data_IF_114295651704
#
_entry.id   IF_114295651704
#
_cell.length_a   1.000
_cell.length_b   1.000
_cell.length_c   1.000
_cell.angle_alpha   90.00
_cell.angle_beta   90.00
_cell.angle_gamma   90.00
#
_symmetry.space_group_name_H-M   'P 1'
#
loop_
_entity.id
_entity.type
_entity.pdbx_description
1 polymer ?
#
# COMPACT_ATOMS: atom_id res chain seq x y z
N UNK A 1 -9.99 -7.51 -16.90
CA UNK A 1 -8.27 -8.16 -16.19
C UNK A 1 -8.84 -10.03 -16.44
N UNK A 2 -8.24 -10.72 -16.71
CA UNK A 2 -8.49 -11.94 -16.69
C UNK A 2 -7.23 -12.60 -16.91
N UNK A 3 -6.91 -13.90 -16.39
CA UNK A 3 -6.32 -15.18 -16.01
C UNK A 3 -4.88 -14.65 -17.03
N UNK A 4 -4.92 -14.80 -18.10
CA UNK A 4 -4.39 -14.65 -19.27
C UNK A 4 -3.84 -13.24 -19.23
N UNK A 5 -4.51 -12.26 -18.40
CA UNK A 5 -3.52 -10.94 -18.71
C UNK A 5 -2.42 -10.92 -17.52
N UNK A 6 -3.27 -11.40 -16.07
CA UNK A 6 -2.13 -11.62 -15.39
C UNK A 6 -0.50 -12.48 -15.92
N UNK A 7 -0.71 -13.58 -16.01
CA UNK A 7 0.29 -14.58 -16.76
C UNK A 7 1.23 -13.91 -17.78
N UNK A 8 0.53 -12.67 -18.61
CA UNK A 8 1.03 -11.61 -19.69
C UNK A 8 1.78 -10.86 -19.01
N UNK A 9 1.34 -9.89 -17.94
CA UNK A 9 2.13 -9.29 -17.33
C UNK A 9 3.38 -9.59 -16.24
N UNK A 10 3.12 -11.26 -15.57
CA UNK A 10 3.90 -11.81 -15.25
C UNK A 10 5.23 -12.38 -15.87
N UNK A 11 4.68 -12.94 -17.30
CA UNK A 11 6.27 -12.59 -18.07
C UNK A 11 7.05 -11.86 -19.13
N UNK A 12 6.27 -10.49 -18.77
CA UNK A 12 6.86 -9.38 -19.08
C UNK A 12 7.68 -8.94 -18.51
N UNK A 13 7.01 -8.79 -17.02
CA UNK A 13 8.09 -8.45 -15.54
C UNK A 13 9.37 -8.95 -15.88
N UNK A 14 9.04 -10.67 -15.89
CA UNK A 14 10.36 -11.64 -15.99
C UNK A 14 11.59 -11.02 -17.54
N UNK A 15 10.91 -10.61 -18.25
CA UNK A 15 11.41 -10.62 -19.41
C UNK A 15 12.40 -9.18 -19.74
N UNK A 16 11.65 -8.19 -18.66
CA UNK A 16 12.63 -6.84 -18.07
C UNK A 16 13.08 -6.83 -17.02
N UNK A 17 13.05 -7.71 -16.07
CA UNK A 17 14.07 -8.34 -15.05
C UNK A 17 13.36 -7.24 -14.21
N UNK A 18 11.97 -6.74 -14.25
CA UNK A 18 11.42 -6.29 -12.95
C UNK A 18 10.63 -7.42 -12.16
N UNK A 19 11.31 -7.37 -10.79
CA UNK A 19 10.78 -7.38 -9.57
C UNK A 19 9.85 -7.44 -8.82
N UNK A 20 8.36 -8.58 -8.75
CA UNK A 20 7.17 -8.08 -8.22
C UNK A 20 7.03 -9.21 -7.46
N UNK A 21 6.37 -8.97 -6.12
CA UNK A 21 6.36 -9.63 -5.00
C UNK A 21 4.65 -10.15 -5.04
N UNK A 22 3.71 -8.82 -5.27
CA UNK A 22 2.45 -9.17 -5.16
C UNK A 22 2.04 -8.78 -6.82
N UNK A 23 1.02 -9.56 -6.90
CA UNK A 23 -0.42 -9.00 -7.86
C UNK A 23 -1.61 -8.87 -7.33
N UNK A 24 -2.07 -7.93 -8.15
CA UNK A 24 -3.35 -7.50 -7.09
C UNK A 24 -4.47 -7.45 -8.80
N UNK A 25 -5.48 -7.91 -8.05
CA UNK A 25 -7.00 -7.92 -8.87
C UNK A 25 -8.19 -7.08 -8.89
N UNK A 26 -8.66 -6.13 -8.90
CA UNK A 26 -9.97 -5.56 -8.91
C UNK A 26 -10.89 -6.53 -9.20
N UNK A 27 -10.96 -6.55 -10.71
CA UNK A 27 -12.65 -6.85 -11.35
C UNK A 27 -12.06 -8.51 -11.12
N UNK A 28 -12.18 -9.45 -10.42
CA UNK A 28 -11.83 -11.02 -10.11
C UNK A 28 -13.07 -11.64 -10.07
N UNK A 29 -13.86 -10.92 -9.64
CA UNK A 29 -15.38 -11.19 -9.14
C UNK A 29 -16.57 -11.20 -10.62
N UNK A 30 -17.34 -11.89 -11.00
CA UNK A 30 -18.69 -11.61 -11.58
C UNK A 30 -18.90 -11.01 -11.64
N UNK A 31 -19.66 -9.14 -12.53
CA UNK A 31 -19.52 -8.03 -12.29
C UNK A 31 -20.84 -7.58 -11.62
N UNK A 32 -22.33 -8.68 -12.06
CA UNK A 32 -23.12 -8.26 -11.29
C UNK A 32 -23.13 -8.99 -9.76
N UNK A 33 -22.08 -9.73 -9.23
CA UNK A 33 -22.29 -10.77 -8.06
C UNK A 33 -20.55 -9.90 -7.56
N UNK A 34 -19.98 -8.86 -7.81
CA UNK A 34 -19.57 -8.39 -7.11
C UNK A 34 -19.53 -8.29 -5.68
N UNK A 35 -18.82 -8.12 -4.63
CA UNK A 35 -18.89 -8.69 -2.93
C UNK A 35 -19.22 -9.38 -2.10
N UNK A 36 -19.73 -10.78 -2.98
CA UNK A 36 -20.26 -11.95 -2.77
C UNK A 36 -19.12 -12.72 -2.69
N UNK A 37 -17.79 -12.79 -3.06
CA UNK A 37 -16.74 -13.81 -3.43
C UNK A 37 -16.73 -15.27 -4.20
N UNK A 38 -17.49 -14.23 -5.29
CA UNK A 38 -17.08 -15.38 -6.19
C UNK A 38 -16.30 -15.08 -7.32
N UNK A 39 -15.61 -16.17 -8.07
CA UNK A 39 -14.71 -15.72 -8.91
C UNK A 39 -15.35 -15.99 -10.30
N UNK A 40 -14.96 -14.84 -11.08
CA UNK A 40 -15.45 -15.08 -12.34
C UNK A 40 -14.62 -16.52 -13.13
N UNK A 41 -15.31 -17.10 -13.61
CA UNK A 41 -14.57 -18.36 -13.88
C UNK A 41 -14.45 -18.36 -15.68
N UNK A 42 -15.41 -17.70 -16.23
CA UNK A 42 -15.09 -17.29 -17.46
C UNK A 42 -13.24 -16.61 -17.72
N UNK A 43 -13.35 -15.46 -17.19
CA UNK A 43 -12.26 -14.93 -17.24
C UNK A 43 -11.24 -15.39 -16.29
N UNK A 44 -11.06 -15.96 -15.61
CA UNK A 44 -10.06 -16.62 -14.79
C UNK A 44 -10.96 -18.07 -14.49
N UNK A 45 -10.61 -18.77 -15.39
CA UNK A 45 -10.65 -20.45 -15.42
C UNK A 45 -9.37 -21.09 -14.43
N UNK A 46 -10.27 -22.17 -13.68
CA UNK A 46 -9.14 -22.60 -13.21
C UNK A 46 -8.31 -21.95 -12.24
N UNK A 47 -8.55 -21.05 -10.94
CA UNK A 47 -8.05 -20.23 -10.50
C UNK A 47 -7.06 -20.50 -9.00
N UNK A 48 -7.07 -21.62 -8.66
CA UNK A 48 -6.63 -22.49 -7.74
C UNK A 48 -5.19 -23.01 -8.34
N UNK A 49 -5.61 -23.10 -9.87
CA UNK A 49 -4.27 -23.23 -10.24
C UNK A 49 -3.49 -21.85 -10.42
N UNK A 50 -3.33 -21.30 -11.23
CA UNK A 50 -3.32 -19.73 -11.10
C UNK A 50 -2.46 -18.84 -10.01
N UNK A 51 -3.35 -19.82 -8.79
CA UNK A 51 -2.69 -19.35 -7.57
C UNK A 51 -1.22 -20.23 -7.13
N UNK A 52 -1.29 -21.11 -7.37
CA UNK A 52 -0.36 -22.28 -7.30
C UNK A 52 0.96 -21.79 -8.01
N UNK A 53 0.64 -21.55 -9.16
CA UNK A 53 1.70 -21.21 -10.53
C UNK A 53 2.23 -19.67 -9.95
N UNK A 54 1.33 -19.00 -9.78
CA UNK A 54 1.81 -17.44 -9.09
C UNK A 54 2.86 -17.54 -7.47
N UNK A 55 2.03 -18.78 -6.81
CA UNK A 55 2.96 -19.07 -5.32
C UNK A 55 4.33 -19.74 -5.96
N UNK A 56 4.36 -20.26 -6.44
CA UNK A 56 5.75 -21.39 -6.98
C UNK A 56 6.50 -20.10 -7.53
N UNK A 57 5.85 -19.23 -7.96
CA UNK A 57 7.22 -17.94 -8.77
C UNK A 57 7.86 -16.98 -7.21
N UNK A 58 7.03 -17.67 -6.16
CA UNK A 58 6.80 -16.61 -4.91
C UNK A 58 6.22 -14.54 -5.35
N UNK A 59 5.22 -15.08 -6.60
CA UNK A 59 4.04 -13.66 -6.26
C UNK A 59 2.85 -14.03 -5.82
N UNK A 60 2.74 -13.49 -4.75
CA UNK A 60 1.59 -13.40 -3.91
C UNK A 60 0.39 -12.89 -4.29
N UNK A 61 -1.51 -13.27 -4.67
CA UNK A 61 -2.18 -13.16 -4.95
C UNK A 61 -2.58 -11.75 -4.31
N UNK A 62 -3.32 -10.83 -4.74
CA UNK A 62 -4.08 -10.23 -3.53
C UNK A 62 -5.44 -9.97 -4.72
N UNK A 63 -6.64 -9.88 -3.76
CA UNK A 63 -8.02 -9.64 -4.37
C UNK A 63 -8.61 -8.55 -3.70
N UNK A 64 -9.21 -7.57 -4.74
CA UNK A 64 -10.28 -6.60 -4.46
C UNK A 64 -11.51 -6.97 -3.84
N UNK A 65 -11.80 -6.15 -2.64
CA UNK A 65 -13.20 -6.43 -2.33
C UNK A 65 -14.00 -5.16 -1.83
N UNK A 66 -15.44 -5.10 -1.96
CA UNK A 66 -16.15 -3.68 -1.30
C UNK A 66 -17.05 -4.49 -0.54
N UNK A 67 -17.73 -3.47 0.52
CA UNK A 67 -19.11 -3.58 1.01
C UNK A 67 -20.17 -3.91 0.46
N UNK A 68 -20.32 -3.60 -0.68
CA UNK A 68 -22.28 -3.17 -1.29
C UNK A 68 -22.31 -4.46 -2.26
N UNK A 69 -23.92 -4.43 -2.74
CA UNK A 69 -24.11 -5.51 -3.56
C UNK A 69 -25.31 -4.78 -4.69
N UNK A 70 -24.52 -4.45 -5.96
CA UNK A 70 -25.77 -3.85 -6.60
C UNK A 70 -27.12 -4.42 -6.66
N UNK A 71 -28.23 -3.51 -6.82
CA UNK A 71 -29.68 -3.91 -7.07
C UNK A 71 -30.25 -4.91 -8.02
N UNK A 72 -29.51 -4.79 -8.82
CA UNK A 72 -29.55 -5.62 -9.83
C UNK A 72 -28.72 -7.05 -9.96
N UNK A 73 -28.02 -7.27 -9.31
CA UNK A 73 -27.43 -8.66 -8.78
C UNK A 73 -28.51 -9.39 -8.52
N UNK A 74 -28.00 -11.27 -8.92
CA UNK A 74 -28.81 -12.05 -9.20
C UNK A 74 -28.98 -13.06 -7.80
N UNK A 75 -27.96 -12.22 -6.55
CA UNK A 75 -28.36 -12.79 -5.23
C UNK A 75 -28.99 -11.39 -4.62
N UNK A 76 -29.04 -10.51 -5.03
CA UNK A 76 -29.97 -9.08 -4.22
C UNK A 76 -31.22 -9.78 -3.70
N UNK A 77 -31.99 -9.81 -4.27
CA UNK A 77 -33.12 -10.40 -3.37
C UNK A 77 -33.11 -11.21 -2.56
N UNK A 78 -32.44 -12.45 -2.63
CA UNK A 78 -32.31 -13.91 -1.47
C UNK A 78 -31.73 -13.20 -0.40
N UNK A 79 -30.60 -12.22 -0.69
CA UNK A 79 -29.43 -11.72 0.93
C UNK A 79 -30.62 -10.53 1.15
N UNK A 80 -31.32 -9.87 0.32
CA UNK A 80 -32.38 -8.72 1.36
C UNK A 80 -33.06 -9.72 2.13
N UNK A 81 -33.96 -10.47 1.16
CA UNK A 81 -34.74 -11.37 2.43
C UNK A 81 -33.91 -12.28 3.73
N UNK A 82 -32.96 -12.69 3.91
CA UNK A 82 -32.32 -13.05 4.85
C UNK A 82 -31.92 -12.05 5.64
N UNK A 83 -32.12 -10.50 5.67
CA UNK A 83 -31.86 -9.93 5.88
C UNK A 83 -30.62 -8.78 6.54
N UNK A 84 -29.90 -9.00 4.93
CA UNK A 84 -28.19 -9.30 5.53
C UNK A 84 -27.26 -7.62 4.81
N UNK A 85 -28.37 -7.01 4.78
CA UNK A 85 -27.99 -5.11 4.68
C UNK A 85 -28.65 -4.46 5.78
N UNK A 86 -27.88 -3.47 5.65
CA UNK A 86 -28.04 -2.33 6.44
C UNK A 86 -29.61 -1.56 5.82
N UNK A 87 -30.67 -1.62 6.58
CA UNK A 87 -32.29 -0.79 6.32
C UNK A 87 -32.00 0.79 6.88
N UNK A 88 -32.89 0.93 6.01
CA UNK A 88 -33.66 2.02 6.20
C UNK A 88 -34.78 2.38 7.40
N UNK A 89 -35.39 3.04 7.78
CA UNK A 89 -36.38 3.27 8.90
C UNK A 89 -37.53 2.79 8.16
N UNK A 90 -37.62 1.79 7.19
CA UNK A 90 -39.34 1.25 7.06
C UNK A 90 -38.41 -0.52 7.16
N UNK A 91 -37.54 -1.06 7.01
CA UNK A 91 -37.01 -1.84 7.56
C UNK A 91 -36.64 -3.20 5.57
N UNK A 92 -36.68 -1.63 4.69
CA UNK A 92 -35.94 -2.43 3.64
C UNK A 92 -34.50 -1.98 3.59
N UNK A 93 -33.94 -2.64 2.84
CA UNK A 93 -32.54 -2.19 2.60
C UNK A 93 -32.57 -0.78 2.29
N UNK A 94 -31.10 -0.10 2.76
CA UNK A 94 -30.93 1.27 2.35
C UNK A 94 -30.43 0.81 0.90
N UNK A 95 -30.73 1.73 -0.24
CA UNK A 95 -30.30 2.11 -1.32
C UNK A 95 -29.90 3.27 -1.48
N UNK A 96 -28.57 3.26 -1.68
CA UNK A 96 -27.76 4.63 -1.65
C UNK A 96 -26.81 4.63 -3.39
N UNK A 97 -26.08 5.24 -3.78
CA UNK A 97 -24.83 5.28 -4.92
C UNK A 97 -23.67 4.92 -4.18
N UNK A 98 -22.78 3.90 -4.77
CA UNK A 98 -21.31 4.11 -3.98
C UNK A 98 -20.75 5.08 -4.72
N UNK A 99 -20.92 5.34 -5.54
CA UNK A 99 -20.14 6.95 -6.06
C UNK A 99 -21.23 7.84 -6.08
N UNK A 100 -20.85 9.21 -6.73
CA UNK A 100 -21.92 10.33 -7.01
C UNK A 100 -22.13 10.36 -8.79
N UNK A 101 -21.01 9.30 -9.12
CA UNK A 101 -21.42 9.12 -10.98
C UNK A 101 -21.87 7.94 -10.99
N UNK A 102 -22.16 6.91 -10.03
CA UNK A 102 -22.66 5.60 -9.77
C UNK A 102 -23.79 5.50 -10.98
N UNK A 103 -24.17 4.51 -12.09
CA UNK A 103 -25.76 4.33 -12.85
C UNK A 103 -26.01 3.61 -11.94
N UNK A 104 -25.99 2.79 -10.72
CA UNK A 104 -26.74 1.84 -10.48
C UNK A 104 -26.36 1.80 -9.09
N UNK A 105 -27.55 1.98 -8.19
CA UNK A 105 -28.02 1.47 -6.38
C UNK A 105 -27.82 0.75 -5.79
N UNK A 106 -27.04 0.46 -4.64
CA UNK A 106 -26.61 -0.35 -4.02
C UNK A 106 -26.94 -1.07 -2.68
N UNK A 107 -26.59 -1.91 -1.78
CA UNK A 107 -27.05 -1.55 -0.39
C UNK A 107 -25.79 -2.05 0.06
N UNK A 108 -25.23 -1.82 1.25
CA UNK A 108 -24.55 -1.86 1.80
C UNK A 108 -25.18 -3.39 2.89
N UNK A 109 -24.03 -4.32 2.93
CA UNK A 109 -23.73 -5.10 3.75
C UNK A 109 -23.71 -5.14 5.30
N UNK A 110 -24.36 -5.64 6.71
CA UNK A 110 -24.64 -5.18 8.00
C UNK A 110 -23.67 -5.93 8.46
N UNK A 111 -22.40 -5.41 9.09
CA UNK A 111 -21.55 -6.31 9.59
C UNK A 111 -21.54 -6.19 11.19
N UNK A 112 -22.51 -5.88 11.77
CA UNK A 112 -23.38 -6.11 12.55
C UNK A 112 -24.50 -7.59 12.94
N UNK A 113 -24.77 -7.86 11.61
CA UNK A 113 -25.73 -9.11 11.87
C UNK A 113 -24.84 -10.63 11.91
N UNK A 114 -24.88 -11.34 12.76
CA UNK A 114 -24.23 -12.57 13.46
C UNK A 114 -24.77 -13.66 12.04
N UNK A 115 -25.69 -13.47 10.88
CA UNK A 115 -25.97 -14.79 10.52
C UNK A 115 -25.58 -14.06 9.11
N UNK A 116 -25.19 -13.04 8.83
CA UNK A 116 -24.45 -12.66 7.70
C UNK A 116 -22.67 -12.94 8.19
N UNK A 117 -22.92 -12.60 9.35
CA UNK A 117 -21.16 -12.48 9.46
C UNK A 117 -20.89 -14.11 8.95
N UNK A 118 -21.26 -15.16 9.69
CA UNK A 118 -21.23 -16.50 9.57
C UNK A 118 -20.80 -16.84 8.28
N UNK A 119 -22.13 -16.41 6.91
CA UNK A 119 -21.94 -16.86 5.60
C UNK A 119 -21.03 -15.60 4.76
N UNK A 120 -20.25 -14.73 5.15
CA UNK A 120 -20.03 -14.15 4.66
C UNK A 120 -18.51 -14.55 4.99
N UNK A 121 -17.57 -15.01 6.31
CA UNK A 121 -16.91 -15.62 6.72
C UNK A 121 -16.65 -16.78 5.98
N UNK A 122 -17.29 -17.53 5.44
CA UNK A 122 -17.09 -19.21 4.80
C UNK A 122 -16.40 -18.49 3.62
N UNK A 123 -17.04 -17.71 3.00
CA UNK A 123 -16.63 -17.05 1.65
C UNK A 123 -15.19 -16.88 1.86
N UNK A 124 -14.94 -16.04 2.71
CA UNK A 124 -13.40 -15.26 2.81
C UNK A 124 -12.82 -15.82 3.22
N UNK A 125 -13.12 -17.32 3.88
CA UNK A 125 -11.83 -18.04 4.34
C UNK A 125 -11.74 -19.45 3.54
N UNK A 126 -12.96 -19.49 2.33
CA UNK A 126 -12.91 -20.67 1.12
C UNK A 126 -11.56 -19.51 0.55
N UNK A 127 -11.44 -18.84 -0.23
CA UNK A 127 -11.16 -17.40 -0.84
C UNK A 127 -9.57 -17.82 -0.25
N UNK A 128 -8.99 -17.47 1.12
CA UNK A 128 -7.65 -17.69 1.69
C UNK A 128 -6.99 -18.91 1.48
N UNK A 129 -8.25 -19.76 1.36
CA UNK A 129 -7.63 -21.77 1.67
C UNK A 129 -6.84 -21.55 0.05
N UNK A 130 -7.33 -21.39 -0.64
CA UNK A 130 -6.75 -21.30 -2.33
C UNK A 130 -5.60 -20.66 -2.28
N UNK A 131 -5.21 -19.84 -1.60
CA UNK A 131 -3.71 -19.58 -1.14
C UNK A 131 -3.67 -17.73 -1.75
N UNK A 132 -4.58 -17.39 -1.44
CA UNK A 132 -4.87 -15.59 -1.62
C UNK A 132 -4.75 -15.41 0.02
N UNK A 133 -3.23 -14.60 -0.27
CA UNK A 133 -3.02 -13.96 1.19
C UNK A 133 -2.96 -12.38 1.28
N UNK A 134 -3.48 -11.71 0.53
CA UNK A 134 -3.34 -10.28 0.55
C UNK A 134 -5.31 -10.15 -0.12
N UNK A 135 -5.61 -8.99 0.86
CA UNK A 135 -7.09 -8.52 0.47
C UNK A 135 -7.22 -7.22 0.10
N UNK A 136 -7.86 -6.74 -0.49
CA UNK A 136 -7.74 -4.80 -0.57
C UNK A 136 -9.17 -5.05 -0.22
N UNK A 137 -9.37 -4.32 0.93
CA UNK A 137 -10.95 -3.63 1.15
C UNK A 137 -11.14 -2.18 0.86
N UNK A 138 -12.23 -1.97 -0.01
CA UNK A 138 -12.32 -0.94 -0.81
C UNK A 138 -13.84 -0.09 -0.49
N UNK A 139 -14.02 0.70 -0.16
CA UNK A 139 -15.24 2.03 -0.22
C UNK A 139 -15.88 1.20 1.29
N UNK A 140 -16.71 1.59 1.66
CA UNK A 140 -17.31 1.32 3.30
C UNK A 140 -18.15 2.45 3.60
N UNK A 141 -17.34 3.82 3.05
CA UNK A 141 -17.46 5.58 3.41
C UNK A 141 -19.10 5.30 2.82
N UNK A 142 -19.46 5.13 1.98
CA UNK A 142 -20.75 5.90 1.53
C UNK A 142 -22.10 5.56 1.52
N UNK A 143 -22.15 4.70 3.13
CA UNK A 143 -23.54 4.55 3.63
C UNK A 143 -23.91 5.77 4.55
N UNK A 144 -25.40 6.04 4.44
CA UNK A 144 -26.05 7.32 4.70
C UNK A 144 -26.59 7.23 6.33
N UNK A 145 -26.51 8.00 6.84
CA UNK A 145 -26.42 8.39 8.43
C UNK A 145 -28.14 8.08 8.75
N UNK A 146 -29.04 7.84 7.87
CA UNK A 146 -30.66 7.67 8.17
C UNK A 146 -31.01 6.07 8.16
N UNK A 147 -29.88 5.94 8.31
CA UNK A 147 -30.41 4.02 8.43
C UNK A 147 -29.98 3.55 9.72
N UNK A 148 -30.46 2.43 9.80
CA UNK A 148 -30.92 1.50 10.88
C UNK A 148 -29.73 -0.03 10.85
N UNK A 149 -28.97 -0.42 11.91
CA UNK A 149 -27.99 -1.63 11.96
C UNK A 149 -29.01 -2.62 12.65
N UNK A 150 -28.16 -4.21 12.45
CA UNK A 150 -29.01 -5.22 12.87
C UNK A 150 -29.20 -4.97 14.23
N UNK A 151 -28.38 -4.81 15.17
CA UNK A 151 -27.67 -4.47 16.53
C UNK A 151 -28.70 -3.20 16.93
N UNK A 152 -29.34 -2.54 15.71
CA UNK A 152 -30.26 -1.36 16.61
C UNK A 152 -29.46 -0.16 16.35
N UNK A 153 -27.80 0.09 16.17
CA UNK A 153 -27.33 1.37 15.99
C UNK A 153 -28.02 2.15 15.01
N UNK A 154 -28.21 3.50 15.07
CA UNK A 154 -28.27 4.60 14.15
C UNK A 154 -27.00 4.03 13.50
N UNK A 155 -27.36 5.06 11.91
CA UNK A 155 -26.61 5.39 10.78
C UNK A 155 -25.13 6.21 11.39
N UNK A 156 -25.82 7.03 12.21
CA UNK A 156 -24.73 7.96 12.83
C UNK A 156 -23.64 7.51 13.70
N UNK A 157 -24.27 6.50 13.90
CA UNK A 157 -23.47 5.63 15.04
C UNK A 157 -22.67 5.16 14.53
N UNK A 158 -23.37 4.58 13.40
CA UNK A 158 -22.48 2.99 12.92
C UNK A 158 -21.37 3.91 11.74
N UNK A 159 -21.95 4.36 10.92
CA UNK A 159 -21.37 5.11 9.80
C UNK A 159 -19.88 4.69 9.70
N UNK A 160 -18.98 5.23 10.29
CA UNK A 160 -17.47 5.33 10.81
C UNK A 160 -17.22 3.76 10.97
N UNK A 161 -17.63 3.44 11.80
CA UNK A 161 -17.92 2.22 12.72
C UNK A 161 -17.66 1.02 11.44
N UNK A 162 -18.30 1.17 10.56
CA UNK A 162 -18.52 0.06 9.57
C UNK A 162 -17.36 0.08 8.89
N UNK A 163 -16.32 0.81 8.58
CA UNK A 163 -15.04 0.79 7.88
C UNK A 163 -14.16 -0.07 8.76
N UNK A 164 -14.55 0.14 10.13
CA UNK A 164 -13.24 -0.81 10.53
C UNK A 164 -14.17 -2.30 11.41
N UNK A 165 -15.29 -2.44 10.92
CA UNK A 165 -15.45 -3.81 11.27
C UNK A 165 -15.51 -4.03 10.08
N UNK A 166 -15.93 -3.91 8.81
CA UNK A 166 -15.41 -4.50 7.30
C UNK A 166 -14.42 -4.93 7.76
N UNK A 167 -13.26 -4.40 7.59
CA UNK A 167 -11.69 -4.70 7.58
C UNK A 167 -11.44 -5.32 8.62
N UNK A 168 -11.91 -5.30 9.87
CA UNK A 168 -11.41 -6.32 10.65
C UNK A 168 -11.57 -7.54 10.71
N UNK A 169 -13.20 -7.97 10.60
CA UNK A 169 -13.91 -9.13 10.24
C UNK A 169 -13.08 -9.83 8.98
N UNK A 170 -12.66 -9.18 7.70
CA UNK A 170 -11.72 -9.89 6.96
C UNK A 170 -10.50 -10.12 7.11
N UNK A 171 -9.68 -9.02 7.81
CA UNK A 171 -8.54 -9.44 8.93
C UNK A 171 -8.43 -11.04 9.19
N UNK A 172 -9.44 -10.77 10.19
CA UNK A 172 -9.73 -11.58 11.52
C UNK A 172 -9.23 -13.30 10.86
N UNK A 173 -10.35 -13.43 9.83
CA UNK A 173 -10.89 -14.81 9.13
C UNK A 173 -9.66 -15.00 8.34
N UNK A 174 -8.98 -14.13 7.67
CA UNK A 174 -7.88 -14.46 6.88
C UNK A 174 -6.86 -14.92 7.84
N UNK A 175 -6.25 -14.21 9.12
CA UNK A 175 -5.74 -14.37 10.11
C UNK A 175 -5.91 -16.17 10.46
N UNK A 176 -6.84 -16.54 10.79
CA UNK A 176 -7.09 -17.76 11.02
C UNK A 176 -6.58 -18.99 10.26
N UNK A 177 -6.99 -18.57 8.74
CA UNK A 177 -6.45 -19.44 8.20
C UNK A 177 -5.15 -19.58 7.77
N UNK A 178 -4.37 -18.64 7.28
CA UNK A 178 -2.78 -17.98 7.31
C UNK A 178 -2.25 -18.78 8.45
N UNK A 179 -2.77 -18.05 9.72
CA UNK A 179 -1.80 -19.16 10.88
C UNK A 179 -2.15 -21.07 10.79
N UNK A 180 -3.04 -21.04 10.24
CA UNK A 180 -3.12 -22.91 10.01
C UNK A 180 -1.44 -22.82 9.32
N UNK A 181 -1.65 -22.16 8.01
CA UNK A 181 -0.65 -22.57 7.25
C UNK A 181 0.89 -22.41 7.80
N UNK A 182 1.01 -21.57 8.68
CA UNK A 182 2.18 -20.68 9.12
C UNK A 182 2.61 -19.83 8.20
N UNK A 183 1.48 -18.71 7.45
CA UNK A 183 1.75 -17.77 6.31
C UNK A 183 1.14 -16.67 7.32
N UNK A 184 1.62 -15.60 6.44
CA UNK A 184 1.33 -14.20 7.15
C UNK A 184 0.17 -13.17 6.54
N UNK A 185 -1.09 -12.93 6.89
CA UNK A 185 -1.72 -12.14 5.86
C UNK A 185 -1.79 -10.96 5.81
N UNK A 186 -2.28 -10.28 4.70
CA UNK A 186 -2.03 -8.51 4.69
C UNK A 186 -3.19 -8.26 4.07
N UNK A 187 -3.87 -7.49 5.02
CA UNK A 187 -5.15 -6.37 4.26
C UNK A 187 -4.54 -5.13 4.34
N UNK A 188 -5.36 -4.46 3.25
CA UNK A 188 -5.25 -3.10 3.14
C UNK A 188 -6.36 -1.98 2.74
N UNK A 189 -6.58 -0.90 3.57
CA UNK A 189 -7.62 -0.86 3.31
C UNK A 189 -7.65 0.53 2.93
N UNK A 190 -9.10 1.21 2.27
CA UNK A 190 -9.49 2.46 1.83
C UNK A 190 -9.73 3.41 3.04
N UNK A 191 -11.05 2.78 3.57
CA UNK A 191 -11.66 3.41 4.72
C UNK A 191 -11.12 3.58 6.07
N UNK A 192 -10.96 4.42 6.77
CA UNK A 192 -10.99 3.82 8.42
C UNK A 192 -11.73 4.84 9.83
N UNK A 193 -11.36 3.88 10.41
CA UNK A 193 -11.67 4.49 11.77
C UNK A 193 -11.20 4.46 13.22
N UNK A 194 -11.49 5.24 13.89
CA UNK A 194 -10.61 4.51 15.20
C UNK A 194 -10.87 3.02 15.19
N UNK A 195 -9.51 2.74 15.87
CA UNK A 195 -9.05 0.97 15.53
C UNK A 195 -8.21 0.43 14.17
N UNK A 196 -8.37 1.60 13.21
CA UNK A 196 -7.89 0.95 11.91
C UNK A 196 -6.63 1.33 12.05
N UNK A 197 -5.76 1.54 12.39
CA UNK A 197 -4.61 1.34 13.30
C UNK A 197 -3.92 -0.67 13.59
N UNK A 198 -4.61 -1.31 13.74
CA UNK A 198 -5.00 -2.25 14.20
C UNK A 198 -5.21 -3.11 12.95
N UNK A 199 -5.00 -2.62 11.84
CA UNK A 199 -5.40 -3.48 10.69
C UNK A 199 -3.74 -3.40 10.14
N UNK A 200 -3.65 -4.22 9.18
CA UNK A 200 -2.20 -4.11 8.44
C UNK A 200 -1.69 -2.82 7.53
N UNK A 201 -2.46 -2.56 6.57
CA UNK A 201 -1.93 -1.57 5.95
C UNK A 201 -3.20 -0.30 5.22
N UNK A 202 -2.64 0.60 4.55
CA UNK A 202 -4.03 1.84 4.36
C UNK A 202 -3.55 2.32 2.80
N UNK A 203 -4.07 2.60 1.89
CA UNK A 203 -3.63 3.62 1.01
C UNK A 203 -4.35 5.08 0.89
N UNK A 204 -4.37 5.40 -0.23
CA UNK A 204 -4.76 6.81 -0.31
C UNK A 204 -6.16 7.50 -0.82
N UNK A 205 -6.41 6.15 -1.47
CA UNK A 205 -7.86 6.14 -2.50
C UNK A 205 -7.11 6.23 -3.94
N UNK A 206 -8.44 6.45 -4.19
CA UNK A 206 -8.06 7.14 -6.14
C UNK A 206 -7.38 7.78 -6.32
N UNK A 207 -6.20 8.55 -6.63
CA UNK A 207 -5.54 9.94 -6.80
C UNK A 207 -5.46 10.21 -8.11
N UNK A 208 -5.38 11.03 -8.46
CA UNK A 208 -4.97 11.88 -9.77
C UNK A 208 -3.57 11.11 -9.73
N UNK A 209 -2.76 12.14 -11.27
CA UNK A 209 -1.24 11.36 -11.69
C UNK A 209 -0.48 12.81 -11.59
N UNK A 210 -1.15 13.67 -11.57
CA UNK A 210 -0.55 15.39 -11.35
C UNK A 210 0.29 15.34 -9.79
N UNK A 211 0.81 15.76 -10.52
CA UNK A 211 2.34 16.48 -9.03
C UNK A 211 1.18 16.93 -7.50
N UNK A 212 0.49 17.92 -7.98
CA UNK A 212 -0.18 18.68 -6.61
C UNK A 212 -1.21 17.33 -5.74
N UNK A 213 -1.66 16.62 -6.71
CA UNK A 213 -2.08 15.36 -5.86
C UNK A 213 -1.45 14.72 -5.32
N UNK A 214 -0.14 14.02 -5.98
CA UNK A 214 1.00 13.44 -4.91
C UNK A 214 1.42 13.82 -3.80
N UNK A 215 1.46 15.51 -4.24
CA UNK A 215 2.13 16.84 -2.76
C UNK A 215 1.05 16.92 -2.05
N UNK A 216 -0.58 16.34 -2.09
CA UNK A 216 -1.41 16.16 -0.87
C UNK A 216 -1.67 14.99 0.03
N UNK A 217 -1.54 13.83 -0.98
CA UNK A 217 -1.01 12.82 -0.51
C UNK A 217 -0.09 12.24 0.14
N UNK A 218 1.13 13.06 0.25
CA UNK A 218 2.00 12.79 1.25
C UNK A 218 1.44 13.68 2.66
N UNK A 219 0.93 14.64 2.72
CA UNK A 219 0.72 15.14 3.33
C UNK A 219 -0.38 14.66 4.11
N UNK A 220 -1.65 13.93 3.87
CA UNK A 220 -2.59 12.94 4.14
C UNK A 220 -1.76 12.27 5.06
N UNK A 221 -0.63 11.12 4.53
CA UNK A 221 -0.35 10.06 4.54
C UNK A 221 0.84 10.10 6.01
N UNK A 222 1.22 11.80 6.03
CA UNK A 222 1.77 11.86 7.40
C UNK A 222 0.94 12.44 8.27
N UNK A 223 -0.38 12.79 7.73
CA UNK A 223 -1.70 12.97 9.07
C UNK A 223 -2.08 11.56 9.58
N UNK A 224 -2.07 10.62 8.62
CA UNK A 224 -2.50 9.19 9.14
C UNK A 224 -1.24 8.49 9.24
N UNK A 225 0.28 9.04 9.83
CA UNK A 225 0.89 8.56 10.33
C UNK A 225 1.10 8.71 12.21
N UNK A 226 0.53 10.33 11.70
CA UNK A 226 0.41 10.94 12.98
C UNK A 226 -0.61 10.58 14.36
N UNK A 227 -1.32 9.98 13.41
CA UNK A 227 -2.74 8.78 13.90
C UNK A 227 -2.80 7.77 13.89
N UNK A 228 -1.61 6.84 14.13
CA UNK A 228 -1.28 5.80 14.15
C UNK A 228 -0.85 4.33 13.16
N UNK A 229 -1.35 4.99 11.85
CA UNK A 229 -1.39 4.51 10.82
C UNK A 229 0.02 4.25 10.16
N UNK A 230 1.08 3.34 10.89
CA UNK A 230 2.45 3.20 10.36
C UNK A 230 2.57 3.10 8.68
N UNK A 231 1.55 2.06 8.46
CA UNK A 231 2.17 1.02 6.99
C UNK A 231 0.71 1.61 6.32
N UNK A 232 1.28 2.50 5.40
CA UNK A 232 0.59 3.25 4.11
C UNK A 232 0.92 3.38 3.12
N UNK A 233 0.35 3.52 1.55
CA UNK A 233 0.74 4.03 0.33
C UNK A 233 -0.14 4.43 -0.49
N UNK A 234 0.11 4.72 -1.77
CA UNK A 234 -0.62 4.82 -2.92
C UNK A 234 -0.46 4.54 -3.95
N UNK A 235 -1.34 4.86 -4.97
CA UNK A 235 -1.11 4.23 -6.38
C UNK A 235 -0.43 5.13 -7.24
N UNK A 236 1.06 4.37 -7.37
CA UNK A 236 2.13 4.71 -8.18
C UNK A 236 1.88 5.04 -9.36
N UNK A 237 1.89 5.87 -10.19
CA UNK A 237 1.57 6.81 -11.45
C UNK A 237 0.06 7.41 -11.12
N UNK A 238 -0.61 7.63 -10.19
CA UNK A 238 -1.79 7.74 -9.83
C UNK A 238 -3.12 6.86 -10.40
N UNK A 239 -4.17 6.77 -9.96
CA UNK A 239 -5.06 5.79 -10.66
C UNK A 239 -6.15 6.66 -11.55
N UNK A 240 -6.14 7.74 -11.84
CA UNK A 240 -6.75 8.14 -12.98
C UNK A 240 -5.77 9.51 -13.55
N UNK A 241 -5.27 9.69 -14.70
CA UNK A 241 -5.09 10.44 -15.54
C UNK A 241 -5.53 12.17 -14.95
N UNK A 242 -4.46 13.04 -15.28
CA UNK A 242 -4.71 14.35 -14.56
C UNK A 242 -5.87 15.14 -15.27
N UNK A 243 -6.98 15.64 -14.52
CA UNK A 243 -8.14 16.66 -15.23
C UNK A 243 -9.28 15.62 -14.57
N UNK A 244 -9.97 14.23 -14.55
CA UNK A 244 -10.90 13.98 -14.07
C UNK A 244 -11.23 12.69 -13.70
N UNK A 245 -12.13 12.07 -13.06
CA UNK A 245 -12.11 9.93 -12.90
C UNK A 245 -12.21 9.72 -14.58
N UNK A 246 -13.03 10.27 -15.47
CA UNK A 246 -13.54 9.57 -16.98
C UNK A 246 -12.22 9.49 -17.34
N UNK A 247 -11.41 10.12 -17.48
CA UNK A 247 -9.50 10.48 -17.98
C UNK A 247 -9.17 9.65 -18.54
N UNK A 248 -8.93 8.41 -19.45
CA UNK A 248 -8.56 7.05 -19.41
C UNK A 248 -6.97 7.28 -20.41
N UNK A 249 -6.34 8.49 -20.23
CA UNK A 249 -5.34 8.49 -20.93
C UNK A 249 -4.11 8.37 -20.39
N UNK A 250 -3.10 7.82 -20.53
CA UNK A 250 -1.73 7.32 -19.64
C UNK A 250 -1.53 8.90 -18.95
N UNK A 251 -0.84 8.93 -17.95
CA UNK A 251 0.18 10.14 -17.40
C UNK A 251 0.90 10.49 -18.15
N UNK A 252 1.42 11.55 -18.11
CA UNK A 252 2.88 12.04 -18.91
C UNK A 252 3.95 11.06 -18.29
N UNK A 253 4.81 11.25 -18.67
CA UNK A 253 6.16 10.35 -17.94
C UNK A 253 6.77 10.83 -17.06
N UNK A 254 6.90 12.45 -17.00
CA UNK A 254 7.68 13.00 -15.85
C UNK A 254 6.82 12.89 -14.66
N UNK A 255 5.53 12.95 -14.88
CA UNK A 255 4.62 12.59 -13.58
C UNK A 255 4.52 10.85 -12.95
N UNK A 256 4.54 9.95 -14.26
CA UNK A 256 4.82 8.79 -13.82
C UNK A 256 5.52 8.66 -13.01
N UNK A 257 7.12 9.14 -13.70
CA UNK A 257 8.25 8.98 -12.88
C UNK A 257 8.31 9.32 -11.70
N UNK A 258 8.00 10.68 -11.20
CA UNK A 258 7.83 11.66 -9.82
C UNK A 258 6.84 10.81 -8.96
N UNK A 259 5.84 10.21 -9.63
CA UNK A 259 5.12 9.40 -8.28
C UNK A 259 5.70 8.29 -8.36
N UNK A 260 6.15 7.31 -9.11
CA UNK A 260 6.60 6.20 -8.51
C UNK A 260 8.01 6.11 -8.10
N UNK A 261 8.75 7.49 -8.30
CA UNK A 261 10.19 7.34 -7.57
C UNK A 261 9.89 8.04 -5.64
N UNK A 262 9.02 8.74 -5.75
CA UNK A 262 8.27 9.13 -4.62
C UNK A 262 7.71 7.62 -4.00
N UNK A 263 6.93 7.02 -3.99
CA UNK A 263 6.44 5.62 -3.65
C UNK A 263 7.07 4.26 -3.77
N UNK A 264 8.11 4.59 -4.09
CA UNK A 264 9.13 3.56 -3.84
C UNK A 264 10.15 3.64 -2.74
N UNK A 265 10.01 4.58 -1.64
CA UNK A 265 10.07 5.05 -0.52
C UNK A 265 9.26 4.91 0.48
N UNK A 266 7.95 4.79 0.16
CA UNK A 266 6.47 4.36 1.28
C UNK A 266 6.59 2.90 1.82
N UNK A 267 6.32 2.62 2.65
CA UNK A 267 6.07 1.08 3.54
C UNK A 267 5.37 0.58 2.40
N UNK A 268 4.11 1.12 1.95
CA UNK A 268 3.61 0.14 0.99
C UNK A 268 3.95 0.67 -0.69
N UNK A 269 4.47 -0.16 -1.47
CA UNK A 269 4.43 0.37 -2.87
C UNK A 269 3.68 -0.46 -3.90
N UNK A 270 3.07 0.40 -4.45
CA UNK A 270 2.07 -0.61 -5.35
C UNK A 270 1.97 0.24 -6.92
N UNK A 271 2.55 -0.11 -7.99
CA UNK A 271 1.94 0.87 -9.52
C UNK A 271 0.19 0.47 -9.66
N UNK A 272 -0.61 1.06 -9.63
CA UNK A 272 -1.49 0.97 -10.23
C UNK A 272 -2.91 2.03 -10.35
N UNK A 273 -3.87 1.59 -11.30
CA UNK A 273 -4.59 3.02 -12.21
C UNK A 273 -5.39 1.80 -13.57
N UNK A 274 -5.99 3.08 -13.55
CA UNK A 274 -7.03 2.79 -14.86
C UNK A 274 -6.60 2.28 -16.36
N UNK A 275 -5.65 2.78 -16.50
CA UNK A 275 -4.68 2.58 -18.00
C UNK A 275 -3.20 1.83 -16.93
N UNK A 276 -2.42 1.24 -17.53
CA UNK A 276 -0.92 0.68 -17.53
C UNK A 276 -0.27 1.10 -16.76
N UNK A 277 0.11 0.56 -15.42
CA UNK A 277 1.13 1.50 -14.84
C UNK A 277 2.87 0.97 -14.71
N UNK A 278 2.59 -0.22 -15.67
CA UNK A 278 4.13 -0.69 -15.48
C UNK A 278 5.13 -0.01 -16.98
N UNK A 279 6.23 -0.56 -15.70
CA UNK A 279 7.27 0.69 -16.53
C UNK A 279 7.93 0.32 -18.25
N UNK A 280 7.73 -0.67 -18.57
CA UNK A 280 7.56 -0.85 -20.01
C UNK A 280 7.06 -0.30 -20.77
N UNK A 281 5.60 0.12 -19.97
CA UNK A 281 4.34 1.10 -21.29
C UNK A 281 4.42 2.04 -21.43
N UNK A 282 5.72 2.80 -20.64
CA UNK A 282 6.25 4.35 -20.91
C UNK A 282 7.81 4.26 -21.78
N UNK A 283 8.16 3.30 -22.10
CA UNK A 283 9.48 3.05 -23.09
C UNK A 283 10.88 3.06 -22.04
N UNK A 284 11.87 2.63 -23.33
CA UNK A 284 12.89 2.64 -22.30
C UNK A 284 14.13 2.94 -21.35
N UNK A 285 13.54 4.51 -21.35
CA UNK A 285 14.05 5.45 -19.97
C UNK A 285 12.90 5.03 -18.83
N UNK A 286 11.98 5.04 -19.02
CA UNK A 286 11.06 5.13 -18.09
C UNK A 286 11.21 3.73 -17.46
N UNK A 287 11.38 2.53 -18.16
CA UNK A 287 11.84 0.96 -17.87
C UNK A 287 13.10 0.84 -17.07
N UNK A 288 14.14 1.78 -17.88
CA UNK A 288 15.79 1.80 -16.88
C UNK A 288 15.35 2.32 -15.31
N UNK A 289 15.32 3.64 -15.54
CA UNK A 289 15.10 4.40 -14.28
C UNK A 289 14.06 3.64 -13.33
N UNK A 290 13.00 2.93 -13.53
CA UNK A 290 11.67 2.31 -12.27
C UNK A 290 12.67 0.87 -11.85
N UNK A 291 13.25 0.08 -12.84
CA UNK A 291 14.28 -1.20 -12.54
C UNK A 291 15.15 -0.77 -11.24
N UNK A 292 16.00 0.48 -11.93
CA UNK A 292 17.17 0.65 -11.27
C UNK A 292 16.40 1.19 -9.57
N UNK A 293 15.23 1.71 -9.21
CA UNK A 293 14.50 1.97 -8.25
C UNK A 293 13.93 0.77 -7.43
N UNK A 294 13.32 -0.20 -8.19
CA UNK A 294 12.67 -1.28 -7.33
C UNK A 294 13.80 -1.80 -7.06
N UNK A 295 14.74 -2.55 -7.98
CA UNK A 295 16.13 -3.10 -7.67
C UNK A 295 16.91 -2.29 -6.44
N UNK A 296 16.83 -1.20 -5.95
CA UNK A 296 17.11 -0.65 -4.96
C UNK A 296 16.60 -0.55 -3.84
N UNK A 297 14.88 -0.65 -3.92
CA UNK A 297 14.02 -1.22 -2.77
C UNK A 297 13.83 -2.17 -2.45
N UNK A 298 14.12 -3.03 -3.17
CA UNK A 298 14.11 -4.47 -2.79
C UNK A 298 15.54 -4.70 -2.35
N UNK A 299 16.86 -4.22 -2.09
CA UNK A 299 17.77 -4.19 -1.70
C UNK A 299 17.90 -3.18 -0.04
N UNK A 300 16.25 -2.19 0.08
CA UNK A 300 16.54 -1.59 1.18
C UNK A 300 15.54 -2.33 2.22
N UNK A 301 14.91 -3.68 1.91
CA UNK A 301 14.27 -4.24 2.27
C UNK A 301 14.55 -4.54 3.70
N UNK A 302 15.31 -4.74 4.21
CA UNK A 302 16.12 -4.78 5.62
C UNK A 302 15.95 -3.92 6.44
N UNK A 303 16.19 -2.60 5.91
CA UNK A 303 15.85 -1.14 6.73
C UNK A 303 14.53 -1.09 6.94
N UNK A 304 13.48 -1.43 5.79
CA UNK A 304 12.05 -1.03 5.85
C UNK A 304 11.65 -2.21 7.12
N UNK A 305 12.28 -3.44 6.92
CA UNK A 305 11.93 -4.26 7.70
C UNK A 305 12.45 -3.86 9.14
N UNK A 306 13.44 -3.68 9.67
CA UNK A 306 14.29 -2.81 10.60
C UNK A 306 12.83 -1.84 11.68
N UNK A 307 12.45 -1.10 10.67
CA UNK A 307 11.97 0.42 10.66
C UNK A 307 10.33 0.20 10.85
N UNK A 308 9.98 -1.38 10.52
CA UNK A 308 8.45 -1.67 10.20
C UNK A 308 8.86 -1.92 12.06
N UNK A 309 9.60 -3.31 12.31
CA UNK A 309 9.78 -4.02 13.67
C UNK A 309 9.89 -2.42 14.49
N UNK A 310 10.91 -1.84 14.12
CA UNK A 310 10.58 -0.27 15.71
C UNK A 310 9.02 0.38 15.79
N UNK A 311 8.70 0.12 14.83
CA UNK A 311 7.32 1.06 14.50
C UNK A 311 6.09 -0.11 15.36
N UNK A 312 6.08 -1.03 14.95
CA UNK A 312 5.02 -2.01 16.31
C UNK A 312 5.70 -2.21 17.41
N UNK A 313 7.00 -1.91 18.08
CA UNK A 313 7.21 -1.89 19.69
C UNK A 313 6.59 -0.58 19.86
N UNK A 314 7.32 0.20 19.21
CA UNK A 314 6.83 1.77 20.22
C UNK A 314 5.68 3.08 19.58
N UNK A 315 5.16 2.36 18.43
CA UNK A 315 4.01 2.72 17.72
C UNK A 315 4.64 4.13 16.98
N UNK A 316 5.56 4.85 16.92
CA UNK A 316 6.19 5.66 16.39
C UNK A 316 5.99 5.17 14.69
N UNK A 317 5.43 5.75 13.66
CA UNK A 317 5.29 5.31 12.27
C UNK A 317 6.61 5.36 11.60
N UNK A 318 6.55 4.59 10.48
CA UNK A 318 7.62 4.83 9.44
C UNK A 318 7.87 5.75 8.98
N UNK A 319 7.21 6.28 8.73
CA UNK A 319 7.29 7.96 7.97
C UNK A 319 6.82 8.73 8.99
N UNK A 320 8.26 9.50 9.03
CA UNK A 320 7.85 10.91 10.10
C UNK A 320 7.78 11.99 10.16
N UNK A 321 6.63 12.84 9.71
CA UNK A 321 6.88 14.23 9.70
C UNK A 321 8.14 14.45 10.40
N UNK A 322 8.33 15.97 10.01
CA UNK A 322 10.05 16.30 11.03
C UNK A 322 9.57 17.37 12.14
N UNK A 323 8.45 17.73 12.15
CA UNK A 323 7.89 17.87 13.76
C UNK A 323 8.00 16.84 14.61
N UNK A 324 7.56 15.56 14.03
CA UNK A 324 7.67 14.60 14.98
C UNK A 324 9.25 14.44 15.86
N UNK A 325 10.34 14.36 14.74
CA UNK A 325 11.09 14.09 14.89
C UNK A 325 12.05 15.36 15.74
N UNK A 326 12.11 16.43 15.35
CA UNK A 326 12.67 17.72 15.69
C UNK A 326 11.63 19.07 16.46
N UNK A 327 10.50 18.59 17.19
CA UNK A 327 9.71 19.29 17.73
C UNK A 327 9.81 20.71 18.69
N UNK A 328 11.31 20.72 18.71
CA UNK A 328 11.38 22.30 19.40
C UNK A 328 11.84 23.12 18.11
N UNK A 329 12.27 22.31 17.01
CA UNK A 329 12.58 22.73 15.91
C UNK A 329 11.83 23.78 15.20
N UNK A 330 11.94 25.10 15.24
CA UNK A 330 10.53 25.89 14.26
C UNK A 330 10.15 25.99 13.11
N UNK A 331 11.66 25.72 12.35
CA UNK A 331 11.42 25.46 10.73
C UNK A 331 11.04 23.76 10.51
N UNK A 332 11.41 23.02 11.19
CA UNK A 332 11.15 21.61 10.90
C UNK A 332 9.47 21.62 11.05
N UNK A 333 8.89 22.06 11.81
CA UNK A 333 7.19 22.22 11.85
C UNK A 333 6.49 23.04 10.91
N UNK A 334 7.20 23.38 9.82
CA UNK A 334 6.30 23.84 9.03
C UNK A 334 6.92 23.52 7.63
N UNK A 335 7.71 22.19 7.52
CA UNK A 335 8.15 21.41 6.63
C UNK A 335 7.22 20.06 6.54
N UNK A 336 6.06 19.88 5.51
CA UNK A 336 5.05 19.28 5.62
C UNK A 336 5.30 18.35 3.91
N UNK A 337 6.73 18.42 3.40
CA UNK A 337 6.61 17.60 2.33
C UNK A 337 8.42 17.22 2.42
N UNK A 338 8.88 17.11 3.47
CA UNK A 338 9.93 16.37 3.64
C UNK A 338 9.51 15.27 5.29
N UNK A 339 10.24 14.27 4.81
CA UNK A 339 10.45 13.45 6.02
C UNK A 339 11.03 12.49 6.62
N UNK A 340 11.11 12.41 7.71
CA UNK A 340 12.14 10.61 8.01
C UNK A 340 11.47 9.54 7.52
N UNK A 341 12.12 8.42 6.97
CA UNK A 341 11.77 7.11 6.59
C UNK A 341 12.64 6.46 8.21
N UNK A 342 12.05 6.13 8.78
CA UNK A 342 12.84 5.79 9.83
C UNK A 342 13.32 6.53 10.65
N UNK A 343 14.52 6.45 11.76
CA UNK A 343 16.06 7.62 12.38
C UNK A 343 17.17 7.39 10.81
N UNK A 344 17.07 6.93 10.02
CA UNK A 344 18.54 7.54 9.03
C UNK A 344 18.00 8.04 7.82
N UNK A 345 16.57 8.07 7.44
CA UNK A 345 16.83 8.58 6.11
C UNK A 345 15.74 9.84 6.10
N UNK A 346 16.35 11.00 5.40
CA UNK A 346 15.45 12.63 5.58
C UNK A 346 15.57 11.87 3.99
N UNK A 347 13.81 12.24 3.53
CA UNK A 347 13.14 11.88 2.36
C UNK A 347 12.58 13.28 1.90
N UNK A 348 12.78 14.41 0.33
CA UNK A 348 12.27 15.41 0.02
C UNK A 348 11.89 15.36 -1.47
N UNK A 349 10.66 14.90 -1.64
CA UNK A 349 9.94 15.24 -2.99
C UNK A 349 9.92 16.70 -3.41
N UNK A 350 10.64 16.78 -4.29
CA UNK A 350 10.61 17.83 -4.88
C UNK A 350 9.16 18.25 -6.16
N UNK A 351 9.04 17.57 -6.05
CA UNK A 351 7.40 17.33 -7.23
C UNK A 351 7.84 18.27 -8.60
N UNK A 352 7.03 19.32 -8.93
CA UNK A 352 6.90 20.08 -10.07
C UNK A 352 8.14 21.49 -9.73
N UNK A 353 8.46 21.53 -8.63
CA UNK A 353 9.37 22.54 -8.61
C UNK A 353 10.47 22.17 -9.43
N UNK A 354 10.90 23.20 -10.39
CA UNK A 354 12.38 23.16 -10.81
C UNK A 354 13.37 23.71 -10.06
N UNK A 355 13.11 24.77 -8.81
CA UNK A 355 14.20 24.55 -7.98
C UNK A 355 13.18 24.82 -6.37
N UNK A 356 13.98 24.53 -5.35
CA UNK A 356 13.43 24.32 -3.78
C UNK A 356 14.29 24.51 -2.78
N UNK A 357 14.45 25.24 -1.82
CA UNK A 357 14.66 25.20 -0.88
C UNK A 357 14.70 24.49 0.53
N UNK A 358 15.36 23.40 0.71
CA UNK A 358 14.94 21.77 1.61
C UNK A 358 16.09 22.34 2.60
N UNK A 359 15.18 22.18 4.11
CA UNK A 359 15.54 22.42 4.82
C UNK A 359 16.09 21.25 5.81
N UNK A 360 17.47 21.03 6.19
CA UNK A 360 18.21 20.17 6.89
C UNK A 360 17.59 20.21 8.53
N UNK A 361 17.35 19.63 9.31
CA UNK A 361 17.28 19.78 10.82
C UNK A 361 18.15 19.42 11.38
N UNK A 362 18.41 19.87 12.37
CA UNK A 362 19.52 19.41 13.40
C UNK A 362 20.49 18.26 13.48
N UNK A 363 21.89 18.05 12.95
CA UNK A 363 22.56 16.78 12.86
C UNK A 363 23.78 17.23 11.42
N UNK A 364 24.44 16.34 11.46
CA UNK A 364 24.85 16.11 10.21
C UNK A 364 24.98 15.08 8.49
N UNK A 365 24.33 15.97 7.60
CA UNK A 365 23.72 14.80 6.71
C UNK A 365 24.71 14.73 5.50
N UNK A 366 24.09 13.48 4.89
CA UNK A 366 24.63 12.94 3.69
C UNK A 366 23.96 12.71 2.31
N UNK A 367 24.50 13.44 1.20
CA UNK A 367 23.29 13.44 0.24
C UNK A 367 23.50 11.85 -0.30
N UNK A 368 22.43 10.72 -0.33
CA UNK A 368 23.09 9.92 -0.89
C UNK A 368 23.62 9.49 -2.24
N UNK A 369 23.16 10.56 -2.84
CA UNK A 369 23.41 10.51 -4.91
C UNK A 369 24.92 10.88 -4.97
N UNK A 370 24.90 12.31 -4.52
CA UNK A 370 25.91 13.15 -4.76
C UNK A 370 27.47 12.79 -3.61
N UNK A 371 26.94 12.21 -2.46
CA UNK A 371 27.93 11.99 -1.52
C UNK A 371 28.46 13.49 -0.55
N UNK A 372 27.67 14.40 -0.89
CA UNK A 372 28.06 15.84 -0.38
C UNK A 372 27.48 15.84 1.13
N UNK A 373 28.25 16.61 1.98
CA UNK A 373 27.86 16.17 3.15
C UNK A 373 27.75 17.82 3.62
N UNK A 374 26.62 17.56 4.61
CA UNK A 374 25.80 18.87 4.59
C UNK A 374 25.63 19.24 6.14
N UNK A 375 25.83 20.35 7.14
CA UNK A 375 25.69 20.72 8.48
C UNK A 375 24.38 21.01 8.58
N UNK A 376 23.34 20.71 9.59
CA UNK A 376 22.06 20.68 9.39
C UNK A 376 21.73 21.95 10.22
N UNK A 377 20.35 22.36 10.20
CA UNK A 377 20.08 23.33 10.82
C UNK A 377 20.25 24.69 9.39
N UNK A 378 20.18 23.91 8.14
CA UNK A 378 20.86 24.89 7.17
C UNK A 378 19.53 24.49 6.30
N UNK A 379 19.47 25.91 5.06
CA UNK A 379 18.47 25.43 3.75
C UNK A 379 19.67 25.19 2.71
N UNK A 380 19.07 24.02 1.94
CA UNK A 380 20.13 23.27 1.00
C UNK A 380 19.26 23.63 -0.87
N UNK A 381 19.98 24.40 -1.18
CA UNK A 381 19.24 24.85 -2.71
C UNK A 381 19.34 23.36 -3.66
N UNK A 382 18.24 23.01 -4.24
CA UNK A 382 18.17 21.99 -4.84
C UNK A 382 17.22 22.68 -6.08
N UNK A 383 18.44 21.69 -7.43
CA UNK A 383 17.90 21.96 -8.65
C UNK A 383 17.15 21.11 -9.08
N UNK A 384 16.17 20.83 -9.64
CA UNK A 384 15.46 19.44 -10.39
C UNK A 384 15.99 19.62 -11.96
N UNK A 385 16.18 18.57 -12.19
CA UNK A 385 16.46 18.03 -13.75
C UNK A 385 15.48 17.51 -14.25
N UNK A 386 14.88 17.43 -15.34
CA UNK A 386 14.13 16.59 -16.19
C UNK A 386 14.72 14.92 -16.32
N UNK A 387 13.87 14.23 -16.12
CA UNK A 387 14.37 12.67 -16.20
C UNK A 387 14.73 12.35 -17.33
N UNK A 388 14.61 13.18 -18.48
CA UNK A 388 15.51 12.79 -19.85
C UNK A 388 16.95 13.25 -19.61
N UNK A 389 16.88 14.30 -18.65
CA UNK A 389 18.70 14.58 -18.73
C UNK A 389 19.57 14.14 -17.44
N UNK A 390 18.74 13.15 -16.57
CA UNK A 390 19.37 12.05 -15.59
C UNK A 390 19.11 12.80 -14.46
N UNK A 391 17.65 13.49 -14.04
CA UNK A 391 17.41 14.60 -13.34
C UNK A 391 16.75 13.37 -12.19
N UNK A 392 16.34 13.91 -10.96
CA UNK A 392 15.12 13.44 -10.45
C UNK A 392 14.80 14.43 -9.62
N UNK A 393 13.34 13.80 -8.50
CA UNK A 393 12.29 14.75 -8.53
C UNK A 393 12.79 14.36 -6.82
N UNK A 394 13.53 13.66 -6.59
CA UNK A 394 13.29 13.34 -5.29
C UNK A 394 14.59 13.42 -4.53
N UNK A 395 14.96 13.87 -3.17
CA UNK A 395 16.25 14.26 -2.52
C UNK A 395 16.19 13.39 -1.40
N UNK A 396 17.30 12.18 -1.04
CA UNK A 396 17.68 11.57 0.22
C UNK A 396 18.61 11.91 0.76
N UNK A 397 18.66 12.05 2.08
CA UNK A 397 19.84 11.95 3.11
C UNK A 397 19.86 10.89 4.04
N UNK A 398 20.94 11.12 4.16
CA UNK A 398 21.16 10.06 5.44
C UNK A 398 21.96 10.69 6.72
N UNK A 399 21.42 10.52 7.94
CA UNK A 399 21.80 10.89 9.21
C UNK A 399 23.12 10.63 9.87
N UNK A 400 24.07 11.14 10.03
CA UNK A 400 25.52 10.91 10.51
C UNK A 400 24.92 9.72 11.47
N UNK A 401 25.81 9.16 12.00
CA UNK A 401 25.50 8.14 13.01
C UNK A 401 25.33 7.01 12.77
N UNK A 402 24.22 6.95 11.64
CA UNK A 402 23.21 5.81 11.13
C UNK A 402 23.41 5.13 10.52
N UNK A 403 22.68 3.88 10.36
CA UNK A 403 23.35 2.36 9.57
C UNK A 403 22.04 2.18 8.72
N UNK A 404 22.69 2.07 7.50
CA UNK A 404 21.29 1.19 6.29
C UNK A 404 21.92 -0.20 5.78
N UNK A 405 21.06 -1.21 6.36
CA UNK A 405 21.12 -2.37 6.18
C UNK A 405 20.53 -3.05 4.69
N UNK A 406 21.19 -3.54 3.76
CA UNK A 406 21.19 -3.40 2.78
C UNK A 406 21.16 -4.71 2.21
N UNK A 407 20.52 -5.60 1.19
CA UNK A 407 21.14 -7.20 0.36
C UNK A 407 22.15 -6.48 -0.08
N UNK A 408 23.36 -7.46 0.12
CA UNK A 408 24.27 -7.23 -1.08
C UNK A 408 24.66 -7.67 -2.59
N UNK A 409 23.23 -8.14 -2.80
CA UNK A 409 23.40 -9.24 -4.16
C UNK A 409 22.69 -7.37 -4.75
N UNK A 410 23.82 -7.06 -5.78
CA UNK A 410 23.18 -5.87 -6.67
C UNK A 410 21.64 -5.88 -7.47
N UNK A 411 21.89 -7.03 -7.67
CA UNK A 411 20.05 -7.56 -8.16
C UNK A 411 19.79 -8.13 -7.46
N UNK A 412 18.27 -7.99 -7.01
CA UNK A 412 17.10 -8.37 -6.47
C UNK A 412 15.88 -8.14 -6.70
N UNK A 413 15.50 -9.22 -7.29
CA UNK A 413 14.16 -8.87 -8.06
C UNK A 413 12.84 -10.08 -7.50
N UNK A 414 13.21 -10.54 -6.15
CA UNK A 414 11.87 -10.87 -5.66
C UNK A 414 12.30 -10.56 -4.15
N UNK A 415 11.64 -10.35 -2.75
CA UNK A 415 12.20 -10.40 -1.70
C UNK A 415 11.74 -11.90 -1.73
N UNK A 416 13.30 -12.11 -0.66
CA UNK A 416 13.57 -14.00 -0.57
C UNK A 416 12.13 -14.05 0.62
N UNK A 417 11.08 -15.45 -0.18
CA UNK A 417 10.72 -16.20 0.39
C UNK A 417 10.96 -16.44 1.68
N UNK A 418 12.15 -16.58 1.99
CA UNK A 418 12.68 -16.96 3.70
C UNK A 418 12.48 -15.50 4.94
N UNK A 419 12.56 -14.12 3.93
CA UNK A 419 12.20 -13.45 4.76
C UNK A 419 10.86 -12.92 5.62
N UNK A 420 9.76 -14.28 5.20
CA UNK A 420 8.79 -14.19 5.85
C UNK A 420 8.83 -15.05 6.70
N UNK A 421 10.07 -15.84 7.44
CA UNK A 421 10.57 -16.50 8.38
C UNK A 421 11.48 -15.65 9.05
N UNK A 422 10.66 -15.68 10.36
CA UNK A 422 12.00 -14.57 11.32
C UNK A 422 13.83 -15.38 11.23
N UNK A 423 13.76 -16.21 11.22
CA UNK A 423 15.07 -16.90 11.10
C UNK A 423 16.14 -16.49 10.32
N UNK A 424 15.48 -16.02 8.81
CA UNK A 424 16.25 -16.26 7.75
C UNK A 424 16.98 -14.90 7.34
N UNK A 425 16.26 -13.42 7.90
CA UNK A 425 16.75 -12.20 7.90
C UNK A 425 18.32 -12.04 8.62
N UNK A 426 18.69 -13.17 9.54
CA UNK A 426 19.81 -13.05 10.16
C UNK A 426 21.25 -13.43 9.38
N UNK A 427 20.77 -13.73 8.06
CA UNK A 427 22.01 -15.08 7.25
C UNK A 427 21.90 -13.83 5.49
N UNK A 428 20.83 -12.94 5.48
CA UNK A 428 20.45 -12.40 4.13
C UNK A 428 20.97 -10.68 3.94
N UNK A 429 21.66 -10.06 5.16
CA UNK A 429 21.88 -8.70 5.48
C UNK A 429 23.37 -8.54 5.41
N UNK A 430 23.62 -7.88 4.27
CA UNK A 430 25.30 -6.98 4.27
C UNK A 430 24.77 -5.84 4.67
N UNK A 431 26.06 -4.71 5.17
CA UNK A 431 26.03 -3.47 5.38
C UNK A 431 26.39 -2.73 4.24
N UNK A 432 25.85 -1.82 3.76
CA UNK A 432 26.10 -0.45 2.90
C UNK A 432 26.27 1.48 4.39
N UNK A 433 27.28 1.33 4.26
CA UNK A 433 27.37 2.35 5.08
C UNK A 433 27.59 3.78 3.97
N UNK A 434 27.02 4.73 4.51
CA UNK A 434 27.56 5.79 3.63
C UNK A 434 28.15 6.77 4.41
N UNK A 435 28.30 6.73 5.94
CA UNK A 435 29.06 7.08 6.93
C UNK A 435 30.21 6.19 8.03
N UNK A 436 31.20 6.46 8.03
CA UNK A 436 32.01 5.38 8.32
C UNK A 436 31.92 4.84 9.93
N UNK A 437 31.33 3.90 10.21
CA UNK A 437 31.75 2.92 11.25
C UNK A 437 31.30 1.85 11.22
N UNK A 438 32.32 0.27 11.83
CA UNK A 438 31.89 -0.57 11.39
C UNK A 438 30.92 -1.17 12.75
N UNK A 439 29.68 -1.21 12.15
CA UNK A 439 28.76 -2.29 12.50
C UNK A 439 28.47 -3.43 12.25
N UNK A 440 28.72 -4.62 13.11
CA UNK A 440 29.00 -5.60 12.73
C UNK A 440 27.13 -6.25 12.23
N UNK A 441 26.79 -7.01 11.08
CA UNK A 441 25.64 -7.33 10.38
C UNK A 441 25.25 -8.18 11.59
N UNK A 442 26.14 -9.27 12.23
CA UNK A 442 25.66 -10.13 13.28
C UNK A 442 24.82 -9.65 14.70
N UNK A 443 25.45 -8.58 15.11
CA UNK A 443 25.42 -8.18 16.10
C UNK A 443 23.73 -6.94 16.00
N UNK A 444 23.37 -6.16 15.13
CA UNK A 444 22.37 -5.61 14.49
C UNK A 444 21.06 -6.15 14.57
N UNK A 445 21.34 -7.55 13.90
CA UNK A 445 20.15 -8.41 14.56
C UNK A 445 19.57 -9.32 15.32
N UNK A 446 20.99 -9.42 16.38
CA UNK A 446 21.17 -10.78 17.49
C UNK A 446 20.67 -9.50 18.51
N UNK A 447 20.72 -8.62 18.68
CA UNK A 447 20.28 -7.83 19.92
C UNK A 447 18.74 -7.53 19.82
N UNK A 448 18.31 -8.15 19.06
CA UNK A 448 16.40 -7.42 18.48
C UNK A 448 15.84 -8.59 18.69
N UNK A 449 16.05 -9.56 19.63
CA UNK A 449 15.27 -11.13 19.52
C UNK A 449 13.65 -10.93 19.79
N UNK A 450 12.77 -11.07 18.61
CA UNK A 450 11.10 -11.45 19.51
C UNK A 450 10.61 -9.93 18.50
N UNK A 451 10.67 -9.97 17.58
CA UNK A 451 9.81 -8.85 16.75
C UNK A 451 8.63 -9.87 15.99
N UNK A 452 7.81 -10.14 16.41
CA UNK A 452 6.85 -10.68 15.78
C UNK A 452 5.87 -9.61 14.95
N UNK A 453 6.57 -9.38 13.90
CA UNK A 453 6.01 -7.99 12.89
C UNK A 453 5.65 -9.35 11.96
N UNK A 454 4.61 -9.43 11.65
CA UNK A 454 4.04 -9.74 10.16
C UNK A 454 3.98 -9.08 9.38
N UNK A 455 4.91 -9.86 8.24
CA UNK A 455 5.40 -9.06 7.03
C UNK A 455 4.94 -8.40 6.41
N UNK A 456 5.52 -6.81 6.56
CA UNK A 456 4.90 -5.26 5.97
C UNK A 456 5.86 -4.66 4.68
N UNK A 457 6.99 -6.16 4.78
CA UNK A 457 8.29 -5.66 3.86
C UNK A 457 8.01 -6.17 2.14
N UNK A 458 6.80 -5.80 2.01
CA UNK A 458 6.19 -6.81 0.81
C UNK A 458 6.93 -5.82 0.32
N UNK A 459 7.51 -6.67 -1.13
CA UNK A 459 8.30 -5.76 -2.18
C UNK A 459 7.21 -4.96 -3.06
N UNK A 460 7.46 -4.51 -3.91
CA UNK A 460 6.43 -4.19 -4.90
C UNK A 460 5.01 -4.60 -5.51
N UNK A 461 4.07 -4.31 -5.64
CA UNK A 461 2.93 -4.62 -5.81
C UNK A 461 2.87 -3.94 -7.54
N UNK A 462 2.37 -4.78 -8.46
CA UNK A 462 2.18 -4.33 -10.02
C UNK A 462 0.67 -5.12 -10.41
N UNK A 463 -0.04 -5.03 -10.86
CA UNK A 463 -1.49 -5.06 -11.13
C UNK A 463 -1.49 -5.32 -12.95
#
# INVERSE_FOLDING_TARGET
MSRKEVEDVVADAEKFGIGIDVIHIDGWQRQDMSGVWEWDTERFPEPEEMIKELNKKNIHLSLWNYPYLQEDSPAFKELAERGFFIKNKEGHPAMFKATADSEFLCACFDFTNPEFLAWYEERVKKIVRMGVSVIKTDFSEAVPEDVVFYNGMSGREGHNLLTYLYAKNIYTWMKEICDEHGELPMLWGRSGYVGSHTIPAAWAGDSSSDKASHSAILQAGLGMAMSGVSFWGYDLGGFYNTGYIGNEERPNIEDYLSSVQMGLWMPLSRAHGKTPREPWQYGDMALKEVKKWINFRHRLVPYLYHTACQSHQSGIPMIRPLVMEYPKDPIAKTQNLSYMLGDALLISPGFDRDEYELYLPEGRWQDIESKEVYEGMTFVHIENKAFADGGTSLRVFQKEGTSIPLFAQKEVLHVPAQLWKQEDLENCASHSRYFSDELDAQNFYQKRNKCLIYSYAYGILFL
#
